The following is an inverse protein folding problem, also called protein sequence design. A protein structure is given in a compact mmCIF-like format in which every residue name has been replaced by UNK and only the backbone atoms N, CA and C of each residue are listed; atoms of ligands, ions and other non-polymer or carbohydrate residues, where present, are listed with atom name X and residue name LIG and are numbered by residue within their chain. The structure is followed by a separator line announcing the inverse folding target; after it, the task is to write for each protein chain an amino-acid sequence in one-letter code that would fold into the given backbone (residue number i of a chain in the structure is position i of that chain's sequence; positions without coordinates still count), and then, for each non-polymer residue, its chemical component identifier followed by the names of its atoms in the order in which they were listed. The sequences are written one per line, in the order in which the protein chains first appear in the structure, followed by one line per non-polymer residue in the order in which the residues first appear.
data_IF_365973318405
#
_entry.id   IF_365973318405
#
_cell.length_a   1.000
_cell.length_b   1.000
_cell.length_c   1.000
_cell.angle_alpha   90.00
_cell.angle_beta   90.00
_cell.angle_gamma   90.00
#
_symmetry.space_group_name_H-M   'P 1'
#
loop_
_entity.id
_entity.type
_entity.pdbx_description
1 polymer ?
#
# COMPACT_ATOMS: atom_id res chain seq x y z
N UNK A 1 32.63 -12.49 23.00
CA UNK A 1 32.04 -13.01 22.50
C UNK A 1 31.66 -14.14 21.99
N UNK A 2 31.13 -14.77 22.30
CA UNK A 2 30.36 -16.51 21.85
C UNK A 2 29.80 -16.25 20.77
N UNK A 3 30.38 -16.20 19.33
CA UNK A 3 29.80 -15.92 18.35
C UNK A 3 28.42 -17.09 18.13
N UNK A 4 27.23 -16.83 18.30
CA UNK A 4 25.88 -17.38 17.82
C UNK A 4 26.20 -17.67 16.59
N UNK A 5 25.92 -19.38 16.98
CA UNK A 5 25.78 -20.34 15.55
C UNK A 5 24.39 -19.46 14.77
N UNK A 6 24.57 -19.85 13.17
CA UNK A 6 23.63 -18.89 12.41
C UNK A 6 22.68 -20.07 12.56
N UNK A 7 21.38 -19.20 12.46
CA UNK A 7 19.85 -20.22 12.55
C UNK A 7 19.19 -20.59 11.48
N UNK A 8 18.81 -21.41 11.07
CA UNK A 8 17.44 -21.75 10.16
C UNK A 8 16.64 -21.43 11.02
N UNK A 9 15.32 -20.40 9.92
CA UNK A 9 14.14 -19.99 10.75
C UNK A 9 13.22 -19.80 9.74
N UNK A 10 12.18 -20.41 10.03
CA UNK A 10 11.14 -21.11 9.04
C UNK A 10 9.60 -19.73 9.14
N UNK A 11 9.21 -19.44 8.01
CA UNK A 11 8.24 -18.53 8.12
C UNK A 11 7.29 -19.04 7.19
N UNK A 12 6.02 -19.31 7.88
CA UNK A 12 5.16 -19.97 7.21
C UNK A 12 3.62 -18.81 7.45
N UNK A 13 3.13 -18.96 6.56
CA UNK A 13 1.51 -17.92 6.63
C UNK A 13 1.16 -19.35 5.95
N UNK A 14 -0.68 -19.14 6.89
CA UNK A 14 -1.61 -20.04 5.97
C UNK A 14 -3.08 -19.18 6.48
N UNK A 15 -3.84 -19.26 5.59
CA UNK A 15 -5.37 -18.40 5.92
C UNK A 15 -5.96 -19.52 7.05
N UNK A 16 -7.09 -19.43 7.50
CA UNK A 16 -7.58 -19.90 8.69
C UNK A 16 -8.99 -20.88 8.02
N UNK A 17 -8.59 -21.24 6.64
CA UNK A 17 -9.64 -21.72 6.13
C UNK A 17 -8.03 -22.85 5.19
N UNK A 18 -7.03 -22.89 5.50
CA UNK A 18 -6.04 -23.79 4.52
C UNK A 18 -5.68 -24.97 5.08
N UNK A 19 -6.22 -26.51 4.49
CA UNK A 19 -5.33 -27.49 4.97
C UNK A 19 -4.08 -27.59 4.90
N UNK A 20 -3.27 -26.16 3.83
CA UNK A 20 -2.02 -26.45 3.30
C UNK A 20 -0.73 -25.79 4.49
N UNK A 21 -0.81 -26.01 6.07
CA UNK A 21 -0.08 -25.55 7.31
C UNK A 21 0.98 -26.94 6.71
N UNK A 22 0.23 -28.43 6.81
CA UNK A 22 1.09 -29.42 6.79
C UNK A 22 2.12 -29.49 6.02
N UNK A 23 1.61 -29.31 4.40
CA UNK A 23 2.47 -29.19 2.87
C UNK A 23 3.54 -27.98 3.43
N UNK A 24 3.58 -27.04 4.26
CA UNK A 24 4.14 -25.97 3.84
C UNK A 24 5.70 -26.54 5.15
N UNK A 25 5.16 -27.24 6.01
CA UNK A 25 6.07 -27.77 7.61
C UNK A 25 6.84 -28.62 6.65
N UNK A 26 6.37 -29.83 6.17
CA UNK A 26 6.76 -30.70 5.54
C UNK A 26 7.74 -30.75 4.03
N UNK A 27 8.06 -29.37 3.35
CA UNK A 27 8.44 -28.51 2.71
C UNK A 27 10.01 -28.25 3.14
N UNK A 28 9.82 -28.09 4.45
CA UNK A 28 10.53 -26.71 4.88
C UNK A 28 11.67 -27.10 6.06
N UNK A 29 10.66 -28.71 6.55
CA UNK A 29 11.46 -29.78 7.85
C UNK A 29 12.79 -30.05 7.48
N UNK A 30 13.20 -30.57 5.76
CA UNK A 30 14.46 -30.62 5.03
C UNK A 30 15.41 -29.69 5.56
N UNK A 31 15.19 -28.42 5.63
CA UNK A 31 16.25 -27.62 6.02
C UNK A 31 16.84 -27.46 7.93
N UNK A 32 16.32 -28.61 8.41
CA UNK A 32 16.84 -28.18 9.48
C UNK A 32 16.51 -26.98 10.81
N UNK A 33 15.41 -26.49 10.29
CA UNK A 33 14.39 -25.53 10.88
C UNK A 33 14.92 -25.03 13.11
N UNK A 34 15.59 -24.17 13.03
CA UNK A 34 15.95 -24.15 14.72
C UNK A 34 14.65 -23.53 15.27
N UNK A 35 13.67 -22.43 14.38
CA UNK A 35 12.72 -21.64 14.88
C UNK A 35 11.57 -20.90 13.41
N UNK A 36 10.33 -21.53 14.54
CA UNK A 36 9.50 -21.11 13.11
C UNK A 36 8.50 -20.31 13.81
N UNK A 37 7.60 -18.83 12.95
CA UNK A 37 6.87 -18.28 12.92
C UNK A 37 6.11 -18.32 11.82
N UNK A 38 4.93 -18.79 12.32
CA UNK A 38 3.35 -19.21 12.27
C UNK A 38 2.71 -18.10 12.07
N UNK A 39 2.05 -17.36 11.11
CA UNK A 39 1.05 -16.33 10.62
C UNK A 39 -0.26 -16.92 10.35
N UNK A 40 -1.41 -16.76 11.08
CA UNK A 40 -2.55 -17.41 10.61
C UNK A 40 -3.44 -16.24 10.42
N UNK A 41 -3.36 -16.01 9.36
CA UNK A 41 -3.87 -14.52 9.11
C UNK A 41 -4.28 -14.50 6.95
N UNK A 42 -5.47 -14.12 6.50
CA UNK A 42 -5.72 -14.02 5.52
C UNK A 42 -4.59 -13.17 4.69
N UNK A 43 -4.21 -13.48 3.42
CA UNK A 43 -3.75 -12.66 2.50
C UNK A 43 -3.81 -11.23 2.66
N UNK A 44 -5.32 -10.94 2.72
CA UNK A 44 -5.78 -9.68 2.90
C UNK A 44 -5.20 -8.70 3.66
N UNK A 45 -5.19 -9.42 4.90
CA UNK A 45 -4.89 -8.58 6.21
C UNK A 45 -3.60 -7.84 6.28
N UNK A 46 -3.46 -6.43 6.62
CA UNK A 46 -1.93 -6.14 6.99
C UNK A 46 -1.02 -6.41 7.95
N UNK A 47 -2.03 -6.81 9.07
CA UNK A 47 -1.05 -7.03 10.60
C UNK A 47 -0.84 -8.30 10.21
N UNK A 48 0.30 -8.24 10.22
CA UNK A 48 1.66 -9.46 10.14
C UNK A 48 2.38 -9.67 11.64
N UNK A 49 1.43 -10.36 12.50
CA UNK A 49 2.77 -9.81 14.00
C UNK A 49 3.90 -10.35 14.06
N UNK A 50 3.66 -12.32 12.97
CA UNK A 50 4.67 -12.84 13.55
C UNK A 50 5.72 -12.76 12.45
N UNK A 51 5.59 -12.02 11.26
CA UNK A 51 6.08 -11.70 10.43
C UNK A 51 7.08 -10.67 10.97
N UNK A 52 6.90 -9.64 11.61
CA UNK A 52 7.23 -8.43 12.27
C UNK A 52 8.07 -9.36 13.89
N UNK A 53 7.89 -10.11 13.92
CA UNK A 53 8.53 -10.88 14.77
C UNK A 53 9.97 -11.10 14.50
N UNK A 54 9.62 -11.91 13.37
CA UNK A 54 10.76 -12.72 12.84
C UNK A 54 11.71 -11.72 12.07
N UNK A 55 11.53 -10.48 11.58
CA UNK A 55 12.12 -9.63 10.57
C UNK A 55 12.92 -9.08 12.51
N UNK A 56 11.84 -8.81 13.50
CA UNK A 56 13.04 -7.85 14.37
C UNK A 56 13.83 -9.37 15.12
N UNK A 57 13.79 -10.44 14.99
CA UNK A 57 14.42 -11.62 15.61
C UNK A 57 16.35 -11.78 15.40
N UNK A 58 15.84 -12.20 13.49
CA UNK A 58 16.99 -12.35 12.90
C UNK A 58 17.62 -11.20 12.59
N UNK A 59 18.96 -12.30 12.52
CA UNK A 59 20.71 -11.50 12.89
C UNK A 59 21.56 -12.08 12.00
N UNK A 60 22.65 -11.26 11.46
CA UNK A 60 23.98 -11.33 10.72
C UNK A 60 23.66 -12.70 10.64
N UNK A 61 23.82 -13.92 9.57
CA UNK A 61 24.05 -15.02 8.96
C UNK A 61 23.08 -15.92 8.94
N UNK A 62 21.97 -15.10 9.84
CA UNK A 62 20.80 -16.05 9.60
C UNK A 62 20.77 -16.75 8.31
N UNK A 63 19.09 -17.66 8.17
CA UNK A 63 18.79 -18.24 6.69
C UNK A 63 16.95 -18.34 7.00
N UNK A 64 16.34 -17.64 6.71
CA UNK A 64 14.89 -17.10 6.80
C UNK A 64 14.64 -18.52 5.06
N UNK A 65 13.76 -19.52 5.93
CA UNK A 65 13.15 -20.24 4.62
C UNK A 65 11.82 -19.96 4.76
N UNK A 66 11.32 -20.22 3.19
CA UNK A 66 9.46 -20.22 2.94
C UNK A 66 9.25 -20.59 2.02
N UNK A 67 7.97 -21.19 2.27
CA UNK A 67 8.05 -21.83 1.00
C UNK A 67 7.95 -21.66 -0.86
N UNK A 68 7.04 -20.41 -0.54
CA UNK A 68 6.61 -19.66 -1.87
C UNK A 68 7.14 -17.97 -1.35
N UNK A 69 7.04 -17.53 -2.72
CA UNK A 69 7.21 -15.93 -1.87
C UNK A 69 6.19 -15.20 -1.96
N UNK A 70 4.87 -15.76 -2.23
CA UNK A 70 3.61 -15.03 -1.81
C UNK A 70 2.90 -15.24 -0.58
N UNK A 71 3.94 -16.23 0.29
CA UNK A 71 3.76 -16.73 1.75
C UNK A 71 4.35 -15.33 2.74
N UNK A 72 5.32 -14.99 2.04
CA UNK A 72 6.15 -13.81 2.40
C UNK A 72 5.87 -12.50 2.12
N UNK A 73 5.43 -12.21 0.92
CA UNK A 73 4.75 -11.10 0.70
C UNK A 73 3.23 -10.65 -0.38
N UNK A 74 3.14 -9.53 -0.28
CA UNK A 74 1.95 -9.56 -1.27
C UNK A 74 1.46 -8.87 -2.40
N UNK A 75 2.51 -8.64 -2.55
CA UNK A 75 3.23 -8.22 -3.90
C UNK A 75 4.39 -8.06 -4.36
N UNK A 76 4.94 -7.98 -5.03
CA UNK A 76 6.63 -7.35 -5.83
C UNK A 76 7.52 -6.50 -5.13
N UNK A 77 6.58 -5.06 -4.74
CA UNK A 77 6.96 -3.95 -4.15
C UNK A 77 7.32 -4.96 -2.91
N UNK A 78 6.48 -5.06 -2.01
CA UNK A 78 6.42 -5.91 -0.23
C UNK A 78 7.60 -6.71 -0.30
N UNK A 79 7.89 -7.84 -1.90
CA UNK A 79 8.95 -8.69 -1.47
C UNK A 79 10.22 -7.79 -1.59
N UNK A 80 10.82 -7.15 -2.70
CA UNK A 80 11.74 -6.26 -2.47
C UNK A 80 12.30 -5.63 -1.35
N UNK A 81 10.98 -5.01 -0.58
CA UNK A 81 11.13 -4.02 0.63
C UNK A 81 11.65 -4.57 1.88
N UNK A 82 11.32 -6.11 1.54
CA UNK A 82 11.52 -7.44 2.69
C UNK A 82 12.87 -7.58 2.54
N UNK A 83 13.40 -8.02 1.20
CA UNK A 83 14.46 -8.27 0.90
C UNK A 83 15.79 -7.59 1.08
N UNK A 84 15.39 -6.15 0.88
CA UNK A 84 16.20 -5.14 0.85
C UNK A 84 16.69 -4.76 2.35
N UNK A 85 15.34 -5.12 3.16
CA UNK A 85 15.66 -4.96 4.89
C UNK A 85 16.59 -6.12 5.57
N UNK A 86 16.39 -7.73 4.65
CA UNK A 86 17.27 -8.72 4.95
C UNK A 86 18.56 -8.48 4.06
N UNK A 87 19.02 -8.21 3.30
CA UNK A 87 20.25 -7.67 2.83
C UNK A 87 20.75 -6.70 3.99
N UNK A 88 20.30 -5.62 4.32
CA UNK A 88 20.85 -4.49 5.54
C UNK A 88 21.22 -5.57 6.61
N UNK A 89 20.62 -6.31 7.30
CA UNK A 89 20.85 -6.80 8.14
C UNK A 89 21.81 -8.40 7.59
N UNK A 90 22.39 -8.24 6.31
CA UNK A 90 23.04 -10.05 6.18
C UNK A 90 22.67 -10.99 6.83
N UNK A 91 21.04 -11.22 6.32
CA UNK A 91 20.05 -12.50 6.64
C UNK A 91 19.91 -12.97 5.03
N UNK A 92 20.04 -14.23 5.17
CA UNK A 92 19.67 -14.88 3.72
C UNK A 92 17.99 -15.19 3.94
N UNK A 93 17.54 -15.31 2.07
CA UNK A 93 16.32 -15.75 2.08
C UNK A 93 16.40 -17.20 1.41
N UNK A 94 15.66 -18.15 1.69
CA UNK A 94 15.58 -19.05 0.41
C UNK A 94 14.11 -19.77 0.29
N UNK A 95 13.88 -19.46 -1.17
CA UNK A 95 12.68 -19.87 -0.97
C UNK A 95 12.08 -21.16 -2.25
N UNK A 96 11.86 -22.35 -1.20
CA UNK A 96 11.46 -23.81 -1.65
C UNK A 96 11.52 -23.69 -3.38
N UNK A 97 9.95 -23.00 -3.99
CA UNK A 97 8.97 -23.39 -4.65
C UNK A 97 9.78 -22.33 -5.62
N UNK A 98 10.55 -21.47 -5.74
CA UNK A 98 11.18 -20.19 -6.49
C UNK A 98 12.86 -21.23 -7.21
N UNK A 99 13.17 -21.72 -5.92
CA UNK A 99 14.44 -22.30 -5.83
C UNK A 99 15.14 -21.16 -6.40
N UNK A 100 15.38 -19.93 -5.26
CA UNK A 100 16.47 -19.04 -5.22
C UNK A 100 16.11 -19.12 -3.58
N UNK A 101 17.74 -18.78 -3.48
CA UNK A 101 19.01 -18.97 -2.36
C UNK A 101 19.48 -17.37 -2.45
N UNK A 102 19.46 -16.01 -1.75
CA UNK A 102 19.80 -15.31 -1.98
C UNK A 102 21.80 -15.31 -0.89
N UNK A 103 21.94 -16.00 -0.55
CA UNK A 103 23.16 -16.40 -0.48
C UNK A 103 23.80 -16.50 -1.78
N UNK A 104 23.23 -17.26 -2.56
CA UNK A 104 24.17 -17.45 -3.88
C UNK A 104 24.45 -16.27 -5.11
N UNK A 105 25.37 -16.15 -5.86
CA UNK A 105 25.24 -15.10 -7.04
C UNK A 105 23.82 -15.04 -7.77
N UNK A 106 23.42 -16.55 -8.08
CA UNK A 106 22.46 -16.44 -9.18
C UNK A 106 21.23 -16.53 -8.57
N UNK A 107 20.96 -16.62 -7.13
CA UNK A 107 19.71 -16.15 -6.25
C UNK A 107 19.86 -14.65 -6.16
N UNK A 108 20.76 -13.83 -5.84
CA UNK A 108 20.61 -12.68 -6.01
C UNK A 108 20.78 -11.68 -7.66
N UNK A 109 20.99 -12.73 -8.03
CA UNK A 109 21.07 -12.08 -9.93
C UNK A 109 19.32 -12.04 -10.20
N UNK A 110 18.47 -13.38 -9.76
CA UNK A 110 17.22 -13.47 -10.09
C UNK A 110 16.42 -12.55 -9.39
N UNK A 111 16.48 -12.49 -8.24
CA UNK A 111 16.13 -11.31 -7.47
C UNK A 111 16.12 -9.42 -8.34
N UNK A 112 17.42 -9.69 -8.53
CA UNK A 112 17.97 -8.54 -9.46
C UNK A 112 17.32 -8.21 -10.51
N UNK A 113 16.65 -9.24 -11.35
CA UNK A 113 15.70 -9.13 -12.28
C UNK A 113 14.43 -8.92 -11.98
N UNK A 114 13.84 -9.97 -11.24
CA UNK A 114 12.41 -9.66 -10.70
C UNK A 114 12.17 -8.44 -10.50
N UNK A 115 13.05 -7.63 -9.89
CA UNK A 115 12.95 -6.33 -9.26
C UNK A 115 13.05 -4.99 -10.69
N UNK A 116 13.77 -5.40 -11.62
CA UNK A 116 13.75 -4.65 -12.92
C UNK A 116 12.97 -4.82 -13.53
N UNK A 117 12.07 -6.15 -13.43
CA UNK A 117 11.20 -6.39 -14.53
C UNK A 117 9.63 -5.38 -13.50
N UNK A 118 9.68 -5.80 -12.50
CA UNK A 118 8.94 -4.58 -11.36
C UNK A 118 9.10 -3.73 -11.91
N UNK A 119 10.12 -2.64 -12.06
CA UNK A 119 10.08 -1.18 -12.05
C UNK A 119 9.69 -0.91 -13.43
N UNK A 120 10.04 -1.72 -14.95
CA UNK A 120 9.47 -1.65 -15.75
C UNK A 120 7.93 -1.53 -15.88
N UNK A 121 7.47 -2.61 -15.62
CA UNK A 121 6.17 -2.48 -15.58
C UNK A 121 5.16 -1.21 -14.65
N UNK A 122 5.95 -0.99 -14.06
CA UNK A 122 5.56 0.15 -13.56
C UNK A 122 5.44 1.14 -14.20
N UNK A 123 6.84 1.26 -14.85
CA UNK A 123 6.72 2.83 -15.20
C UNK A 123 6.02 2.74 -16.52
N UNK A 124 5.97 1.48 -17.31
CA UNK A 124 4.96 1.64 -18.34
C UNK A 124 3.57 1.51 -17.79
N UNK A 125 3.26 1.37 -16.48
CA UNK A 125 1.61 1.64 -16.12
C UNK A 125 1.53 3.34 -15.99
N UNK A 126 2.56 3.89 -15.66
CA UNK A 126 2.60 5.48 -14.99
C UNK A 126 2.50 6.13 -16.40
N UNK A 127 2.95 5.44 -17.88
CA UNK A 127 3.49 6.61 -18.27
C UNK A 127 1.95 5.98 -19.34
N UNK A 128 1.41 4.79 -19.75
CA UNK A 128 -0.34 4.69 -19.76
C UNK A 128 -1.15 5.64 -19.50
N UNK A 129 -1.47 5.65 -17.76
CA UNK A 129 -2.24 6.50 -16.93
C UNK A 129 -2.06 8.33 -17.13
N UNK A 130 -0.73 8.28 -17.92
CA UNK A 130 -0.43 10.00 -18.40
C UNK A 130 -0.82 10.25 -19.35
N UNK A 131 -0.71 9.38 -20.22
CA UNK A 131 -1.48 9.37 -22.16
C UNK A 131 -2.84 9.33 -21.40
N UNK A 132 -3.53 8.44 -20.58
CA UNK A 132 -5.02 8.45 -20.31
C UNK A 132 -5.83 9.53 -19.80
N UNK A 133 -5.11 10.31 -18.96
CA UNK A 133 -5.32 11.46 -18.38
C UNK A 133 -4.95 12.77 -19.49
N UNK A 134 -4.57 12.91 -19.95
CA UNK A 134 -3.98 13.57 -21.09
C UNK A 134 -4.89 13.56 -22.25
N UNK A 135 -5.55 12.61 -23.01
CA UNK A 135 -6.38 12.09 -23.70
C UNK A 135 -7.99 12.67 -23.17
N UNK A 136 -8.05 12.05 -21.65
CA UNK A 136 -9.41 12.26 -20.71
C UNK A 136 -9.78 14.17 -20.51
N UNK A 137 -8.15 14.85 -20.51
CA UNK A 137 -8.58 16.31 -19.87
C UNK A 137 -8.90 17.14 -21.55
N UNK A 138 -8.24 16.31 -22.75
CA UNK A 138 -8.37 16.92 -23.75
C UNK A 138 -9.75 16.61 -24.44
N UNK A 139 -10.80 15.43 -23.76
CA UNK A 139 -11.48 15.28 -24.40
C UNK A 139 -12.90 15.46 -23.01
N UNK A 140 -12.74 16.64 -22.12
CA UNK A 140 -13.14 17.45 -21.45
C UNK A 140 -14.21 16.75 -20.27
N UNK A 141 -13.42 15.36 -20.46
CA UNK A 141 -14.05 14.27 -19.14
C UNK A 141 -13.87 14.69 -17.71
N UNK A 142 -12.75 15.47 -17.38
CA UNK A 142 -12.67 16.32 -16.05
C UNK A 142 -13.06 17.60 -15.57
N UNK A 143 -14.13 17.32 -15.24
CA UNK A 143 -15.16 18.64 -14.68
C UNK A 143 -15.15 19.30 -13.40
N UNK A 144 -14.07 18.82 -13.12
CA UNK A 144 -13.72 19.45 -11.55
C UNK A 144 -14.33 18.54 -10.57
N UNK A 145 -14.34 19.56 -9.50
CA UNK A 145 -15.27 19.13 -8.30
C UNK A 145 -16.63 19.92 -8.71
N UNK A 146 -17.78 18.83 -8.15
CA UNK A 146 -18.80 19.55 -8.42
C UNK A 146 -18.99 20.73 -7.80
N UNK A 147 -19.82 21.81 -8.23
CA UNK A 147 -19.88 23.10 -7.64
C UNK A 147 -20.71 22.89 -6.29
N UNK A 148 -20.74 23.33 -5.82
CA UNK A 148 -21.58 23.25 -4.41
C UNK A 148 -22.92 24.16 -4.55
N UNK A 149 -23.83 23.38 -4.71
CA UNK A 149 -25.44 23.85 -4.91
C UNK A 149 -25.72 23.37 -3.72
N UNK A 150 -26.45 24.61 -2.85
CA UNK A 150 -27.34 25.22 -2.18
C UNK A 150 -29.07 25.19 -2.34
N UNK A 151 -29.47 24.40 -1.99
CA UNK A 151 -31.20 24.45 -2.60
C UNK A 151 -31.76 26.02 -1.78
N UNK A 152 -32.60 26.30 -3.01
CA UNK A 152 -32.96 28.06 -2.11
C UNK A 152 -32.20 28.98 -1.81
N UNK A 153 -30.45 29.19 -2.78
CA UNK A 153 -29.49 29.85 -2.13
C UNK A 153 -30.36 31.78 -2.13
N UNK A 154 -31.44 31.51 -2.67
CA UNK A 154 -31.62 33.13 -3.00
C UNK A 154 -32.65 33.72 -1.70
N UNK A 155 -33.01 32.77 -0.68
CA UNK A 155 -33.56 32.89 0.59
C UNK A 155 -32.72 33.33 1.75
N UNK A 156 -31.65 32.68 1.52
CA UNK A 156 -30.21 33.05 2.77
C UNK A 156 -29.56 34.34 1.71
N UNK A 157 -29.86 34.42 0.55
CA UNK A 157 -28.90 35.87 0.24
C UNK A 157 -29.42 36.74 0.38
N UNK A 158 -30.95 36.46 0.58
CA UNK A 158 -32.25 38.01 1.04
C UNK A 158 -32.04 37.74 2.24
N UNK A 159 -31.61 37.28 3.49
CA UNK A 159 -31.57 36.87 4.49
C UNK A 159 -30.14 37.84 4.85
N UNK A 160 -29.41 37.82 3.81
CA UNK A 160 -27.83 38.10 4.41
C UNK A 160 -27.94 39.84 4.16
N UNK A 161 -28.54 40.12 2.72
CA UNK A 161 -28.39 41.06 2.08
C UNK A 161 -29.51 42.09 3.30
N UNK A 162 -30.56 41.82 3.64
CA UNK A 162 -31.52 42.50 4.70
C UNK A 162 -30.75 42.29 6.17
N UNK A 163 -29.32 42.26 6.09
CA UNK A 163 -28.56 42.20 7.60
C UNK A 163 -29.21 41.27 8.86
N UNK A 164 -29.74 40.40 8.27
CA UNK A 164 -30.64 39.39 9.63
C UNK A 164 -29.55 38.79 9.75
N UNK A 165 -28.61 38.01 8.91
CA UNK A 165 -27.15 37.60 9.33
C UNK A 165 -25.85 38.02 8.80
N UNK A 166 -25.12 37.31 9.96
CA UNK A 166 -23.53 37.57 9.06
C UNK A 166 -23.37 36.86 8.51
N UNK A 167 -22.26 36.93 7.43
CA UNK A 167 -21.50 36.14 6.25
C UNK A 167 -21.61 34.74 7.37
N UNK A 168 -20.49 34.97 8.61
CA UNK A 168 -19.88 34.17 9.15
C UNK A 168 -21.10 33.14 9.91
N UNK A 169 -22.13 33.49 10.11
CA UNK A 169 -23.18 32.93 10.72
C UNK A 169 -24.12 31.76 9.41
N UNK A 170 -23.83 32.70 8.46
CA UNK A 170 -24.44 32.21 7.29
C UNK A 170 -23.71 31.02 6.55
N UNK A 171 -22.11 30.99 6.56
CA UNK A 171 -21.58 30.36 5.82
C UNK A 171 -21.44 28.96 6.77
N UNK A 172 -21.46 29.07 8.41
CA UNK A 172 -21.73 28.37 9.40
C UNK A 172 -22.92 27.49 9.49
N UNK A 173 -24.43 27.90 8.94
CA UNK A 173 -25.42 27.34 9.00
C UNK A 173 -25.60 26.61 7.61
N UNK A 174 -25.18 27.40 6.67
CA UNK A 174 -24.83 26.39 5.12
C UNK A 174 -23.79 25.27 5.19
N UNK A 175 -23.13 25.17 6.16
CA UNK A 175 -21.86 24.00 6.35
C UNK A 175 -20.88 24.39 5.68
N UNK A 176 -20.58 25.48 5.13
CA UNK A 176 -19.50 26.03 3.93
C UNK A 176 -18.40 26.63 4.61
N UNK A 177 -17.32 26.69 3.71
CA UNK A 177 -16.19 27.76 4.02
C UNK A 177 -16.48 29.05 3.30
N UNK A 178 -16.21 30.24 4.47
CA UNK A 178 -16.68 31.40 3.73
C UNK A 178 -16.33 32.06 2.55
N UNK A 179 -14.90 31.69 1.88
CA UNK A 179 -14.71 32.04 0.79
C UNK A 179 -15.58 31.07 -0.65
N UNK A 180 -16.40 29.69 -0.12
CA UNK A 180 -17.06 28.89 -0.83
C UNK A 180 -18.76 30.19 -1.03
N UNK A 181 -18.84 30.59 -0.03
CA UNK A 181 -20.08 31.37 0.71
C UNK A 181 -19.91 33.04 -0.81
N UNK A 182 -18.30 33.06 -0.39
CA UNK A 182 -18.04 34.70 -1.44
C UNK A 182 -18.52 34.08 -2.94
N UNK A 183 -18.29 32.87 -3.19
CA UNK A 183 -18.42 32.43 -4.24
C UNK A 183 -19.45 32.41 -5.20
N UNK A 184 -20.39 31.79 -4.15
CA UNK A 184 -22.11 31.38 -4.30
C UNK A 184 -22.40 33.19 -4.25
N UNK A 185 -22.32 33.83 -3.50
CA UNK A 185 -23.24 35.08 -3.41
C UNK A 185 -22.35 35.84 -4.79
N UNK A 186 -21.40 36.28 -5.56
CA UNK A 186 -20.37 36.47 -6.81
C UNK A 186 -21.58 35.77 -7.81
N UNK A 187 -21.69 34.79 -7.62
CA UNK A 187 -22.29 34.37 -8.77
C UNK A 187 -23.86 34.10 -9.12
N UNK A 188 -24.56 34.22 -7.55
CA UNK A 188 -25.90 34.94 -7.71
C UNK A 188 -26.09 36.04 -7.94
N UNK A 189 -25.47 37.30 -7.68
CA UNK A 189 -25.18 38.79 -8.21
C UNK A 189 -24.81 38.80 -9.62
N UNK A 190 -24.38 38.40 -10.17
CA UNK A 190 -24.14 37.72 -11.74
C UNK A 190 -25.47 37.16 -12.16
N UNK A 191 -26.30 36.62 -11.34
CA UNK A 191 -27.30 35.93 -12.15
C UNK A 191 -28.61 37.15 -12.26
N UNK A 192 -28.82 37.95 -10.86
CA UNK A 192 -29.51 39.19 -11.10
C UNK A 192 -29.19 39.94 -11.84
N UNK A 193 -28.42 40.56 -12.25
CA UNK A 193 -27.70 41.71 -12.61
C UNK A 193 -27.70 41.23 -14.64
N UNK A 194 -28.18 40.30 -15.03
CA UNK A 194 -28.70 39.81 -16.09
C UNK A 194 -30.04 39.67 -17.16
#
# INVERSE_FOLDING_TARGET
MKGGSNMNIAYVRVSSLDQNEQRQNEALQKHNIDKWFTEKISGKNTNRPELQAMLEFVREGDTIYIHDFSRLARSTKDLLDIVEYLNTKKVHLVSNKESIDTSTPQGKLMLTMIGAIYEFERTNLLERQKEGIAIAKRNGVYKGRKATDIPDFNIHYQRYMNREISKSKLAAELNISRPTLDKLIMEHKKVLNM
#
